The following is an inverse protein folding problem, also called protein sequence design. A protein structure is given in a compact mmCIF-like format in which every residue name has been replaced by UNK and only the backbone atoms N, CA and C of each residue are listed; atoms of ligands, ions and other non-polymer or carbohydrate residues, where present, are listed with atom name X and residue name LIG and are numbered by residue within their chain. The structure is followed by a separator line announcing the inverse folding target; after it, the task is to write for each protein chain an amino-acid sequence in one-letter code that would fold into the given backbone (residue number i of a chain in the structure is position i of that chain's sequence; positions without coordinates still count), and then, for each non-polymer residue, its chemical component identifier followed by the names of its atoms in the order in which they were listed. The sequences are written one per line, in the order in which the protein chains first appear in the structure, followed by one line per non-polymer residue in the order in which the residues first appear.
data_IF_506876977470
#
_entry.id   IF_506876977470
#
_cell.length_a   1.000
_cell.length_b   1.000
_cell.length_c   1.000
_cell.angle_alpha   90.00
_cell.angle_beta   90.00
_cell.angle_gamma   90.00
#
_symmetry.space_group_name_H-M   'P 1'
#
loop_
_entity.id
_entity.type
_entity.pdbx_description
1 polymer ?
#
# COMPACT_ATOMS: atom_id res chain seq x y z
N UNK A 1 -6.01 -17.96 -4.29
CA UNK A 1 -6.11 -16.26 -4.76
C UNK A 1 -5.12 -15.72 -5.51
N UNK A 2 -5.71 -14.89 -6.30
CA UNK A 2 -4.73 -14.39 -7.28
C UNK A 2 -4.00 -13.71 -6.15
N UNK A 3 -2.61 -13.73 -6.60
CA UNK A 3 -1.57 -12.49 -5.37
C UNK A 3 -1.68 -11.08 -6.33
N UNK A 4 -1.49 -10.59 -5.49
CA UNK A 4 -2.22 -8.98 -5.60
C UNK A 4 -1.34 -8.12 -6.16
N UNK A 5 -1.23 -7.76 -7.20
CA UNK A 5 0.01 -6.62 -7.72
C UNK A 5 0.21 -5.66 -6.64
N UNK A 6 1.60 -5.39 -6.13
CA UNK A 6 1.60 -4.02 -5.04
C UNK A 6 1.88 -2.98 -6.28
N UNK A 7 2.15 -3.14 -7.68
CA UNK A 7 1.76 -1.74 -8.61
C UNK A 7 0.28 -1.37 -8.95
N UNK A 8 -0.29 -2.35 -8.88
CA UNK A 8 -1.96 -2.18 -8.80
C UNK A 8 -2.25 -1.19 -7.14
N UNK A 9 -1.63 -1.72 -6.54
CA UNK A 9 -1.81 -0.78 -5.11
C UNK A 9 -1.81 0.77 -5.02
N UNK A 10 -0.01 0.39 -5.30
CA UNK A 10 0.38 1.64 -5.68
C UNK A 10 -0.48 2.69 -6.50
N UNK A 11 -0.85 2.56 -7.36
CA UNK A 11 -1.92 3.18 -8.51
C UNK A 11 -3.13 3.84 -7.96
N UNK A 12 -3.72 2.55 -6.93
CA UNK A 12 -4.94 2.72 -5.81
C UNK A 12 -4.55 4.22 -5.37
N UNK A 13 -3.59 3.81 -4.29
CA UNK A 13 -2.82 4.93 -3.42
C UNK A 13 -2.86 5.97 -4.34
N UNK A 14 -1.88 6.36 -4.99
CA UNK A 14 -2.23 7.53 -6.20
C UNK A 14 -3.71 8.05 -6.50
N UNK A 15 -4.30 7.29 -7.14
CA UNK A 15 -6.15 7.94 -7.38
C UNK A 15 -6.89 8.62 -6.11
N UNK A 16 -6.35 7.74 -4.83
CA UNK A 16 -7.27 8.26 -3.82
C UNK A 16 -6.12 9.74 -3.16
N UNK A 17 -5.16 9.77 -3.39
CA UNK A 17 -4.23 10.90 -3.11
C UNK A 17 -5.08 11.83 -3.76
N UNK A 18 -5.39 11.95 -5.44
CA UNK A 18 -6.09 13.00 -6.30
C UNK A 18 -7.12 13.82 -5.46
N UNK A 19 -7.87 12.98 -4.50
CA UNK A 19 -9.59 13.13 -4.29
C UNK A 19 -9.11 13.20 -2.83
N UNK A 20 -8.25 12.91 -2.02
CA UNK A 20 -7.53 13.12 -0.61
C UNK A 20 -7.62 14.58 -0.35
N UNK A 21 -8.48 15.90 0.31
CA UNK A 21 -7.77 17.04 0.85
C UNK A 21 -7.35 17.14 2.12
N UNK A 22 -7.90 16.21 3.01
CA UNK A 22 -6.99 16.00 4.46
C UNK A 22 -5.44 15.95 4.78
N UNK A 23 -4.55 16.68 5.18
CA UNK A 23 -4.02 16.40 5.13
C UNK A 23 -2.72 15.47 5.80
N UNK A 24 -3.47 15.22 6.54
CA UNK A 24 -2.92 13.83 7.65
C UNK A 24 -3.07 12.42 6.72
N UNK A 25 -4.73 12.34 6.15
CA UNK A 25 -4.88 11.29 5.25
C UNK A 25 -3.76 11.25 3.87
N UNK A 26 -3.63 12.31 3.23
CA UNK A 26 -2.81 12.68 2.32
C UNK A 26 -0.75 12.00 2.17
N UNK A 27 -0.90 12.67 4.13
CA UNK A 27 0.54 12.50 4.00
C UNK A 27 0.38 10.31 4.14
N UNK A 28 -0.06 10.14 4.50
CA UNK A 28 -0.85 8.53 5.22
C UNK A 28 -0.52 8.15 4.35
N UNK A 29 -1.50 8.31 3.14
CA UNK A 29 -1.70 7.65 1.46
C UNK A 29 -0.18 7.77 0.93
N UNK A 30 0.47 8.82 0.69
CA UNK A 30 1.87 8.84 0.20
C UNK A 30 2.87 7.88 0.74
N UNK A 31 2.86 7.63 2.12
CA UNK A 31 3.97 6.79 2.94
C UNK A 31 3.24 5.18 2.34
N UNK A 32 1.86 4.94 2.28
CA UNK A 32 1.53 3.62 2.03
C UNK A 32 1.93 3.21 0.38
N UNK A 33 1.92 4.34 -0.37
CA UNK A 33 1.73 4.44 -1.55
C UNK A 33 3.90 4.15 -2.04
N UNK A 34 4.63 4.47 -0.85
CA UNK A 34 5.97 4.34 -1.01
C UNK A 34 6.29 2.72 -0.96
N UNK A 35 5.66 2.19 0.02
CA UNK A 35 6.16 0.87 0.44
C UNK A 35 5.43 0.18 0.04
N UNK A 36 4.48 0.15 -1.15
CA UNK A 36 3.59 -0.36 -2.04
C UNK A 36 4.99 -0.17 -3.65
N UNK A 37 5.36 0.62 -3.79
CA UNK A 37 5.97 1.42 -4.81
C UNK A 37 7.78 0.43 -4.65
N UNK A 38 8.16 0.56 -3.33
CA UNK A 38 9.21 -0.21 -3.02
C UNK A 38 9.32 -1.69 -2.94
N UNK A 39 8.19 -2.35 -2.88
CA UNK A 39 8.10 -3.61 -2.71
C UNK A 39 7.70 -4.10 -4.18
N UNK A 40 7.05 -3.46 -5.05
CA UNK A 40 7.04 -4.06 -6.30
C UNK A 40 8.71 -3.50 -7.53
N UNK A 41 9.09 -2.94 -6.49
CA UNK A 41 10.80 -2.41 -7.27
C UNK A 41 11.40 -4.11 -7.25
N UNK A 42 11.00 -4.19 -5.55
CA UNK A 42 11.95 -5.41 -4.82
C UNK A 42 10.98 -6.69 -5.52
N UNK A 43 10.23 -7.07 -5.68
CA UNK A 43 9.24 -8.34 -6.45
C UNK A 43 10.04 -9.07 -6.76
N UNK A 44 11.10 -8.81 -7.90
CA UNK A 44 11.09 -10.04 -8.95
C UNK A 44 12.49 -10.88 -8.04
N UNK A 45 13.28 -9.74 -7.16
CA UNK A 45 14.53 -10.43 -6.37
C UNK A 45 13.75 -11.05 -4.76
N UNK A 46 12.49 -11.52 -4.66
CA UNK A 46 11.52 -12.04 -3.48
C UNK A 46 11.05 -13.45 -4.00
N UNK A 47 10.99 -14.38 -2.81
CA UNK A 47 10.30 -15.87 -3.15
C UNK A 47 9.10 -15.27 -3.34
N UNK A 48 8.07 -16.05 -3.67
CA UNK A 48 6.59 -15.84 -3.76
C UNK A 48 5.87 -15.68 -2.06
N UNK A 49 6.60 -17.03 -1.47
CA UNK A 49 6.13 -16.63 0.08
C UNK A 49 6.26 -15.21 0.76
N UNK A 50 7.34 -14.90 0.24
CA UNK A 50 8.17 -13.76 1.12
C UNK A 50 7.41 -12.47 0.34
N UNK A 51 6.98 -12.48 -1.02
CA UNK A 51 6.22 -11.13 -1.61
C UNK A 51 4.86 -11.43 -0.99
N UNK A 52 4.36 -12.67 -0.85
CA UNK A 52 2.72 -12.99 0.06
C UNK A 52 3.17 -12.15 1.39
N UNK A 53 3.87 -12.52 2.17
CA UNK A 53 4.06 -12.17 3.75
C UNK A 53 3.78 -10.37 3.71
N UNK A 54 4.93 -10.04 2.51
CA UNK A 54 5.03 -8.22 2.77
C UNK A 54 3.58 -7.51 2.10
N UNK A 55 3.07 -8.36 1.20
CA UNK A 55 1.56 -7.88 0.71
C UNK A 55 1.08 -7.69 1.77
N UNK A 56 0.81 -8.72 2.06
CA UNK A 56 -0.05 -8.89 3.52
C UNK A 56 0.06 -7.65 5.04
N UNK A 57 1.02 -7.59 4.80
CA UNK A 57 1.47 -6.85 6.33
C UNK A 57 1.50 -5.02 6.00
N UNK A 58 1.61 -4.80 4.28
CA UNK A 58 1.43 -3.61 4.29
C UNK A 58 -0.02 -3.45 3.79
N UNK A 59 -0.86 -4.63 2.86
CA UNK A 59 -2.08 -4.34 3.55
C UNK A 59 -2.72 -4.01 4.64
N UNK A 60 -2.24 -5.24 5.94
CA UNK A 60 -2.86 -4.99 7.33
C UNK A 60 -2.52 -2.92 8.01
N UNK A 61 -2.02 -2.52 7.49
CA UNK A 61 -1.25 -1.45 7.58
C UNK A 61 -1.91 -0.63 7.46
N UNK A 62 -2.45 -0.51 5.94
CA UNK A 62 -3.12 0.31 5.37
C UNK A 62 -4.47 0.31 5.60
N UNK A 63 -5.68 -1.08 6.15
CA UNK A 63 -6.34 -1.44 6.89
C UNK A 63 -6.81 -0.28 8.16
N UNK A 64 -5.51 -0.48 8.81
CA UNK A 64 -5.33 -0.38 10.54
C UNK A 64 -5.38 1.44 10.37
N UNK A 65 -4.55 1.97 9.57
CA UNK A 65 -4.27 3.16 9.71
C UNK A 65 -5.74 4.45 9.26
N UNK A 66 -6.44 3.43 7.90
CA UNK A 66 -7.70 4.11 7.23
C UNK A 66 -8.43 4.21 8.76
N UNK A 67 -8.62 3.31 9.35
CA UNK A 67 -9.53 2.88 10.91
C UNK A 67 -9.25 3.89 11.65
N UNK A 68 -7.91 4.15 12.01
CA UNK A 68 -7.56 5.29 12.92
C UNK A 68 -8.11 6.84 12.38
N UNK A 69 -8.04 7.04 11.37
CA UNK A 69 -8.16 7.95 10.42
C UNK A 69 -9.88 8.50 10.77
N UNK A 70 -10.39 7.25 10.58
CA UNK A 70 -11.92 7.49 10.63
C UNK A 70 -13.01 7.30 12.00
N UNK A 71 -12.03 6.69 12.65
CA UNK A 71 -12.19 7.04 14.27
C UNK A 71 -12.31 8.27 14.81
#
# INVERSE_FOLDING_TARGET
MPQVDPWEKAADCERALRITVDPIRRETLSNIREFWIALAQESRFLSEEVLAAQIETIGRLHAKLDRAIHA
#
